data_IF_383161771499
#
_entry.id   IF_383161771499
#
_cell.length_a   1.000
_cell.length_b   1.000
_cell.length_c   1.000
_cell.angle_alpha   90.00
_cell.angle_beta   90.00
_cell.angle_gamma   90.00
#
_symmetry.space_group_name_H-M   'P 1'
#
loop_
_entity.id
_entity.type
_entity.pdbx_description
1 polymer ?
#
# COMPACT_ATOMS: atom_id res chain seq x y z
N UNK A 1 -4.49 -3.61 -20.98
CA UNK A 1 -3.49 -2.50 -20.09
C UNK A 1 -3.82 -3.01 -19.25
N UNK A 2 -3.54 -3.17 -17.73
CA UNK A 2 -3.81 -3.22 -16.13
C UNK A 2 -3.77 -1.56 -16.08
N UNK A 3 -4.72 -0.62 -15.54
CA UNK A 3 -4.87 0.65 -15.17
C UNK A 3 -3.88 0.55 -13.73
N UNK A 4 -2.93 1.60 -13.63
CA UNK A 4 -2.01 2.00 -12.22
C UNK A 4 -2.31 3.14 -11.65
N UNK A 5 -2.21 3.00 -10.85
CA UNK A 5 -3.20 4.73 -10.30
C UNK A 5 -1.42 4.91 -9.05
N UNK A 6 -1.34 6.00 -8.98
CA UNK A 6 -0.28 6.77 -8.30
C UNK A 6 -0.85 7.44 -7.19
N UNK A 7 -0.18 7.71 -5.95
CA UNK A 7 -0.42 8.74 -4.96
C UNK A 7 0.93 9.22 -4.48
N UNK A 8 1.11 10.45 -4.41
CA UNK A 8 2.38 10.67 -3.73
C UNK A 8 2.03 11.74 -2.72
N UNK A 9 2.78 11.52 -1.23
CA UNK A 9 2.46 12.40 -0.73
C UNK A 9 3.06 13.86 -0.79
N UNK A 10 2.19 14.14 -0.04
CA UNK A 10 2.43 16.04 0.52
C UNK A 10 3.86 16.66 0.32
N UNK A 11 5.01 16.01 0.86
CA UNK A 11 6.39 16.54 0.67
C UNK A 11 6.69 15.98 -0.59
N UNK A 12 6.46 15.21 -1.72
CA UNK A 12 7.17 14.36 -3.05
C UNK A 12 7.88 13.12 -2.72
N UNK A 13 8.23 12.98 -1.30
CA UNK A 13 9.55 11.98 -0.80
C UNK A 13 8.87 10.64 -0.84
N UNK A 14 7.87 10.72 -0.86
CA UNK A 14 7.14 8.79 -1.42
C UNK A 14 5.98 8.99 -2.33
N UNK A 15 6.21 8.44 -3.25
CA UNK A 15 4.65 7.85 -4.34
C UNK A 15 4.48 6.17 -4.05
N UNK A 16 3.21 5.78 -3.62
CA UNK A 16 2.88 4.59 -3.81
C UNK A 16 2.17 4.39 -5.03
N UNK A 17 2.13 3.23 -6.01
CA UNK A 17 2.10 2.77 -6.91
C UNK A 17 0.93 1.84 -6.67
N UNK A 18 -0.34 1.38 -7.31
CA UNK A 18 -1.42 0.42 -7.01
C UNK A 18 -2.15 -0.20 -8.59
N UNK A 19 -2.44 -0.88 -8.25
CA UNK A 19 -3.19 -1.66 -9.77
C UNK A 19 -4.47 -1.91 -9.38
N UNK A 20 -5.43 -2.68 -10.18
CA UNK A 20 -6.86 -2.93 -9.31
C UNK A 20 -6.84 -3.93 -8.51
N UNK A 21 -7.16 -3.94 -7.59
CA UNK A 21 -7.37 -5.15 -6.59
C UNK A 21 -8.84 -6.04 -7.35
N UNK A 22 -8.86 -7.15 -7.56
CA UNK A 22 -9.55 -8.03 -7.90
C UNK A 22 -9.39 -9.31 -6.85
N UNK A 23 -10.49 -9.29 -5.96
CA UNK A 23 -10.82 -10.58 -5.32
C UNK A 23 -11.84 -11.89 -5.61
N UNK A 24 -11.15 -12.50 -6.54
CA UNK A 24 -11.96 -13.60 -6.98
C UNK A 24 -12.48 -14.58 -5.88
N UNK A 25 -12.67 -14.52 -4.95
CA UNK A 25 -12.78 -15.30 -3.93
C UNK A 25 -11.61 -16.64 -3.72
N UNK A 26 -10.50 -16.36 -4.65
CA UNK A 26 -9.48 -17.74 -4.31
C UNK A 26 -8.61 -17.10 -3.69
N UNK A 27 -7.95 -16.00 -4.67
CA UNK A 27 -7.07 -15.12 -4.77
C UNK A 27 -7.11 -13.96 -4.68
N UNK A 28 -6.09 -13.22 -3.97
CA UNK A 28 -6.46 -11.90 -3.74
C UNK A 28 -4.63 -11.60 -4.71
N UNK A 29 -4.62 -11.03 -5.67
CA UNK A 29 -3.64 -10.35 -6.41
C UNK A 29 -3.25 -9.44 -5.67
N UNK A 30 -1.78 -9.81 -5.94
CA UNK A 30 -0.59 -8.72 -4.44
C UNK A 30 -0.26 -7.27 -5.15
N UNK A 31 -0.18 -6.55 -3.95
CA UNK A 31 0.07 -4.78 -4.54
C UNK A 31 0.79 -4.53 -4.13
N UNK A 32 1.80 -3.23 -4.55
CA UNK A 32 2.21 -3.62 -6.06
C UNK A 32 3.78 -2.51 -6.31
N UNK A 33 3.93 -1.77 -5.51
CA UNK A 33 5.62 -0.97 -5.55
C UNK A 33 5.11 0.52 -4.52
N UNK A 34 6.70 0.45 -3.87
CA UNK A 34 6.45 1.86 -3.44
C UNK A 34 7.95 2.65 -3.66
N UNK A 35 7.79 4.02 -4.45
CA UNK A 35 9.04 4.90 -4.79
C UNK A 35 9.45 5.60 -3.60
N UNK A 36 10.55 5.36 -3.52
CA UNK A 36 11.38 6.46 -1.98
C UNK A 36 12.49 7.39 -2.44
N UNK A 37 12.37 8.82 -2.16
CA UNK A 37 13.34 9.65 -1.95
C UNK A 37 14.25 9.09 -1.51
N UNK A 38 15.55 9.49 -1.73
CA UNK A 38 16.71 10.09 -1.18
C UNK A 38 16.79 10.17 -0.38
N UNK A 39 17.72 9.27 1.07
CA UNK A 39 17.99 9.34 2.24
C UNK A 39 16.95 9.39 3.21
N UNK A 40 15.75 8.73 2.88
CA UNK A 40 14.91 7.81 3.88
C UNK A 40 15.35 6.33 4.28
N UNK A 41 15.44 6.26 5.52
CA UNK A 41 15.80 5.24 6.02
C UNK A 41 14.90 4.20 6.32
N UNK A 42 13.31 4.06 7.11
CA UNK A 42 12.55 3.61 7.18
C UNK A 42 11.17 3.84 6.62
N UNK A 43 10.77 3.23 5.70
CA UNK A 43 9.20 3.29 5.03
C UNK A 43 7.96 2.20 5.72
N UNK A 44 7.17 1.91 5.88
CA UNK A 44 5.92 1.30 6.53
C UNK A 44 5.19 1.21 5.29
N UNK A 45 4.29 0.55 5.07
CA UNK A 45 3.36 -0.02 4.27
C UNK A 45 2.42 -0.49 5.10
N UNK A 46 0.95 0.02 5.32
CA UNK A 46 -0.13 -0.70 6.07
C UNK A 46 -1.42 -1.44 5.36
N UNK A 47 -2.03 -1.99 5.54
CA UNK A 47 -3.46 -2.21 4.99
C UNK A 47 -3.81 -2.14 6.07
N UNK A 48 -5.51 -1.36 6.32
CA UNK A 48 -6.22 -1.37 7.38
C UNK A 48 -8.19 -1.49 6.48
N UNK A 49 -8.39 -2.39 7.04
CA UNK A 49 -9.73 -3.03 6.75
C UNK A 49 -10.69 -1.94 8.45
N UNK A 50 -11.59 -1.16 8.06
CA UNK A 50 -11.74 -0.36 8.88
C UNK A 50 -13.83 -0.45 8.60
N UNK A 51 -14.25 -0.67 9.99
CA UNK A 51 -15.83 -0.16 9.57
C UNK A 51 -16.18 0.85 10.43
N UNK A 52 -16.69 1.69 9.85
CA UNK A 52 -17.19 2.66 10.06
C UNK A 52 -18.58 3.01 9.85
N UNK A 53 -19.06 3.60 11.16
CA UNK A 53 -20.92 3.86 11.33
C UNK A 53 -20.73 5.42 11.90
N UNK A 54 -21.38 6.10 11.46
CA UNK A 54 -21.77 7.56 12.10
C UNK A 54 -21.97 8.23 10.70
N UNK A 55 -22.68 9.62 10.65
CA UNK A 55 -22.67 10.41 9.16
C UNK A 55 -21.44 11.13 9.61
N UNK A 56 -21.00 11.35 8.29
CA UNK A 56 -19.48 12.76 8.10
C UNK A 56 -20.48 13.41 8.12
N UNK A 57 -21.56 14.14 7.86
CA UNK A 57 -21.83 15.70 8.34
C UNK A 57 -22.51 15.64 9.34
N UNK A 58 -22.34 16.78 10.03
CA UNK A 58 -23.46 17.09 11.64
C UNK A 58 -22.63 17.71 12.75
N UNK A 59 -22.70 18.73 13.26
CA UNK A 59 -22.73 19.05 14.31
C UNK A 59 -23.37 18.36 15.25
N UNK A 60 -23.39 17.12 15.64
CA UNK A 60 -24.55 16.59 16.40
C UNK A 60 -23.68 15.49 17.61
N UNK A 61 -23.75 15.08 18.97
CA UNK A 61 -23.17 14.82 19.68
C UNK A 61 -23.52 13.30 19.50
N UNK A 62 -22.59 12.61 18.22
CA UNK A 62 -23.34 11.21 17.88
C UNK A 62 -22.44 9.73 17.67
N UNK A 63 -22.68 8.86 18.45
CA UNK A 63 -21.76 8.05 18.39
C UNK A 63 -20.71 7.99 16.91
N UNK A 64 -19.98 8.25 16.70
CA UNK A 64 -19.08 8.02 15.85
C UNK A 64 -18.03 6.61 16.01
N UNK A 65 -18.52 5.28 15.66
CA UNK A 65 -18.01 4.51 15.97
C UNK A 65 -16.91 3.68 14.55
N UNK A 66 -15.77 3.57 15.30
CA UNK A 66 -14.57 3.45 14.12
C UNK A 66 -14.22 1.81 14.84
N UNK A 67 -13.68 0.85 13.81
CA UNK A 67 -13.49 -0.31 14.49
C UNK A 67 -12.29 -0.89 13.40
N UNK A 68 -11.58 -1.33 13.26
CA UNK A 68 -10.39 -1.66 13.05
C UNK A 68 -10.81 -3.39 12.94
N UNK A 69 -10.80 -4.35 11.78
CA UNK A 69 -11.44 -5.44 11.61
C UNK A 69 -10.23 -5.77 11.32
N UNK A 70 -9.07 -5.64 10.74
CA UNK A 70 -7.85 -6.21 9.97
C UNK A 70 -6.73 -4.67 10.24
N UNK A 71 -5.63 -5.11 10.59
CA UNK A 71 -4.68 -4.43 10.45
C UNK A 71 -2.88 -5.49 10.43
N UNK A 72 -2.65 -5.06 8.66
CA UNK A 72 -1.46 -5.33 8.37
C UNK A 72 -0.10 -4.48 8.33
N UNK A 73 1.16 -4.39 8.76
CA UNK A 73 1.77 -3.14 8.17
C UNK A 73 3.58 -4.23 7.79
N UNK A 74 4.14 -3.65 7.27
CA UNK A 74 4.88 -4.26 6.57
C UNK A 74 6.20 -3.41 6.29
N UNK A 75 7.36 -3.60 6.52
CA UNK A 75 8.42 -2.69 6.21
C UNK A 75 9.20 -2.94 5.55
N UNK A 76 9.42 -2.26 4.58
CA UNK A 76 9.59 -1.83 2.79
C UNK A 76 10.82 -1.42 2.67
N UNK A 77 11.53 -0.68 3.76
CA UNK A 77 12.70 0.34 3.42
C UNK A 77 13.40 -0.23 5.00
N UNK A 78 14.28 -0.71 5.42
CA UNK A 78 15.41 -1.83 4.45
C UNK A 78 14.05 -2.93 4.74
N UNK A 79 14.44 -3.36 3.86
CA UNK A 79 13.27 -4.93 3.41
C UNK A 79 13.57 -6.28 5.24
N UNK A 80 12.69 -6.55 5.51
CA UNK A 80 12.64 -6.83 6.51
C UNK A 80 13.54 -8.53 6.44
N UNK A 81 14.72 -9.04 7.19
CA UNK A 81 15.20 -10.16 7.00
C UNK A 81 14.44 -11.50 6.54
N UNK A 82 13.45 -11.45 7.59
CA UNK A 82 12.30 -12.97 7.69
C UNK A 82 10.91 -12.16 6.88
N UNK A 83 11.07 -11.52 6.17
CA UNK A 83 10.01 -11.35 4.96
C UNK A 83 10.14 -12.35 3.85
N UNK A 84 9.35 -13.09 4.02
CA UNK A 84 9.70 -14.03 2.41
C UNK A 84 8.73 -13.53 1.46
N UNK A 85 9.87 -13.08 0.92
CA UNK A 85 9.42 -12.17 -0.54
C UNK A 85 9.67 -13.15 -1.59
N UNK A 86 7.73 -13.34 -1.80
CA UNK A 86 7.38 -14.63 -2.93
C UNK A 86 8.29 -13.38 -4.50
N UNK A 87 7.93 -14.29 -5.33
CA UNK A 87 8.09 -14.01 -6.44
C UNK A 87 7.54 -13.07 -7.06
N UNK A 88 8.51 -11.82 -7.93
CA UNK A 88 7.28 -10.34 -7.86
C UNK A 88 6.34 -10.81 -9.06
N UNK A 89 5.51 -9.62 -9.24
CA UNK A 89 4.30 -9.66 -10.23
C UNK A 89 4.91 -9.46 -11.32
N UNK A 90 4.07 -9.61 -12.53
CA UNK A 90 4.74 -8.97 -14.00
C UNK A 90 4.29 -7.21 -14.05
N UNK A 91 3.50 -7.10 -13.01
CA UNK A 91 3.43 -5.53 -12.77
C UNK A 91 4.54 -4.86 -11.82
N UNK A 92 5.04 -5.35 -10.89
CA UNK A 92 5.77 -4.98 -10.08
C UNK A 92 7.14 -5.02 -10.85
N UNK A 93 7.36 -6.20 -11.59
CA UNK A 93 8.92 -5.94 -12.37
C UNK A 93 8.67 -4.82 -13.14
N UNK A 94 7.32 -4.46 -14.07
CA UNK A 94 7.74 -3.76 -15.18
C UNK A 94 7.43 -2.10 -14.46
N UNK A 95 7.36 -1.97 -13.17
CA UNK A 95 7.21 -0.97 -12.41
C UNK A 95 8.54 -0.64 -11.78
N UNK A 96 9.12 -1.47 -10.87
CA UNK A 96 10.79 -1.64 -10.83
C UNK A 96 11.40 -1.56 -11.94
N UNK A 97 11.34 -1.77 -13.06
CA UNK A 97 11.98 -1.56 -14.67
C UNK A 97 11.96 -0.41 -14.83
N UNK A 98 10.66 0.44 -14.50
CA UNK A 98 10.39 1.88 -15.15
C UNK A 98 10.98 2.31 -14.10
N UNK A 99 10.70 2.59 -12.57
CA UNK A 99 10.40 3.74 -11.85
C UNK A 99 12.53 3.61 -11.30
N UNK A 100 13.54 2.74 -11.33
CA UNK A 100 14.36 2.50 -11.19
C UNK A 100 15.00 2.26 -9.60
N UNK A 101 15.94 2.56 -9.06
CA UNK A 101 16.97 1.74 -7.84
C UNK A 101 15.94 1.74 -6.33
N UNK A 102 15.30 3.14 -6.69
CA UNK A 102 14.53 3.17 -5.19
C UNK A 102 12.93 2.99 -5.26
N UNK A 103 12.76 1.98 -6.20
CA UNK A 103 11.31 1.30 -6.24
C UNK A 103 11.71 0.27 -5.46
N UNK A 104 10.44 -0.21 -4.50
CA UNK A 104 10.71 -1.50 -3.46
C UNK A 104 9.30 -1.94 -3.67
N UNK A 105 9.24 -3.58 -4.17
CA UNK A 105 8.51 -4.04 -3.90
C UNK A 105 7.01 -4.34 -2.51
N UNK A 106 6.18 -4.45 -2.45
CA UNK A 106 5.85 -5.33 -1.64
C UNK A 106 4.55 -6.06 -1.85
N UNK A 107 3.95 -6.84 -1.14
CA UNK A 107 2.60 -7.15 -0.94
C UNK A 107 2.32 -7.66 0.58
N UNK A 108 1.23 -7.23 0.90
CA UNK A 108 0.34 -7.35 2.15
C UNK A 108 -0.74 -8.43 2.35
#
# INVERSE_FOLDING_TARGET
MSKVFKKTSSNGKLSIYLGDFMDDMNTVEPIDVVLVDKGRKTVFVMVTCAFHYGRDDLDVIGLTFHKDLYAQVKQVVPAEPTSIQGPLTLLQERLLHKLGANAYPFTL
#
